data_IF_544724810620
#
_entry.id   IF_544724810620
#
_cell.length_a   1.000
_cell.length_b   1.000
_cell.length_c   1.000
_cell.angle_alpha   90.00
_cell.angle_beta   90.00
_cell.angle_gamma   90.00
#
_symmetry.space_group_name_H-M   'P 1'
#
loop_
_entity.id
_entity.type
_entity.pdbx_description
1 polymer ?
#
# COMPACT_ATOMS: atom_id res chain seq x y z
N UNK A 1 -42.46 28.38 -16.90
CA UNK A 1 -43.29 27.35 -16.54
C UNK A 1 -42.44 26.25 -16.33
N UNK A 2 -41.57 25.42 -15.29
CA UNK A 2 -42.03 24.64 -14.82
C UNK A 2 -40.75 24.34 -13.59
N UNK A 3 -40.82 25.13 -12.69
CA UNK A 3 -40.09 24.32 -11.49
C UNK A 3 -40.95 23.43 -11.18
N UNK A 4 -40.27 22.24 -11.04
CA UNK A 4 -40.44 21.09 -10.30
C UNK A 4 -40.33 19.87 -10.62
N UNK A 5 -39.00 19.20 -10.46
CA UNK A 5 -39.11 17.97 -9.97
C UNK A 5 -37.38 17.55 -10.02
N UNK A 6 -36.63 17.66 -8.76
CA UNK A 6 -35.48 16.88 -8.36
C UNK A 6 -35.36 17.05 -6.97
N UNK A 7 -36.33 16.09 -6.56
CA UNK A 7 -36.15 15.58 -4.79
C UNK A 7 -36.44 14.08 -5.28
N UNK A 8 -35.31 13.74 -4.43
CA UNK A 8 -35.53 12.09 -3.75
C UNK A 8 -34.59 11.31 -5.08
N UNK A 9 -33.48 11.44 -4.58
CA UNK A 9 -32.61 10.06 -4.57
C UNK A 9 -31.62 10.42 -3.31
N UNK A 10 -31.68 10.07 -2.24
CA UNK A 10 -30.43 9.78 -1.18
C UNK A 10 -31.42 8.51 -0.77
N UNK A 11 -30.68 7.52 -0.95
CA UNK A 11 -31.12 6.29 -0.07
C UNK A 11 -30.01 5.98 1.14
N UNK A 12 -29.97 6.53 2.39
CA UNK A 12 -30.10 6.02 3.34
C UNK A 12 -28.57 5.70 3.36
N UNK A 13 -27.51 6.49 3.52
CA UNK A 13 -26.27 6.21 4.43
C UNK A 13 -26.71 5.96 6.00
N UNK A 14 -27.15 4.55 6.33
CA UNK A 14 -26.92 3.85 7.50
C UNK A 14 -25.67 4.17 8.04
N UNK A 15 -25.73 5.29 8.89
CA UNK A 15 -24.57 5.33 9.64
C UNK A 15 -24.41 4.09 11.05
N UNK A 16 -23.78 3.87 10.51
CA UNK A 16 -23.25 2.65 11.32
C UNK A 16 -22.43 3.48 12.25
N UNK A 17 -23.42 3.13 13.26
CA UNK A 17 -23.00 3.44 14.90
C UNK A 17 -22.35 2.60 15.25
N UNK A 18 -21.29 2.39 15.10
CA UNK A 18 -19.92 1.92 15.24
C UNK A 18 -19.54 2.54 16.55
N UNK A 19 -20.22 3.42 17.34
CA UNK A 19 -20.08 3.61 18.92
C UNK A 19 -21.30 2.81 19.96
N UNK A 20 -21.74 1.94 19.93
CA UNK A 20 -23.18 1.25 20.34
C UNK A 20 -22.07 -0.14 21.11
N UNK A 21 -21.78 -0.86 20.21
CA UNK A 21 -21.14 -2.20 20.76
C UNK A 21 -19.62 -1.81 21.21
N UNK A 22 -19.13 -0.71 21.46
CA UNK A 22 -17.93 -0.28 21.63
C UNK A 22 -18.07 0.07 23.95
N UNK A 23 -19.07 0.99 23.78
CA UNK A 23 -19.74 1.20 25.18
C UNK A 23 -20.22 0.42 25.86
N UNK A 24 -20.99 -0.90 25.50
CA UNK A 24 -21.61 -1.76 26.15
C UNK A 24 -20.87 -2.83 27.12
N UNK A 25 -19.43 -2.96 27.03
CA UNK A 25 -18.19 -3.85 27.62
C UNK A 25 -17.23 -3.08 28.44
N UNK A 26 -17.91 -1.83 28.79
CA UNK A 26 -17.23 -0.89 29.71
C UNK A 26 -17.28 -1.29 30.87
N UNK A 27 -18.07 -1.66 31.56
CA UNK A 27 -19.24 -1.78 32.62
C UNK A 27 -19.23 -3.01 33.37
N UNK A 28 -18.65 -4.01 33.41
CA UNK A 28 -18.74 -5.29 34.41
C UNK A 28 -17.33 -5.67 34.60
N UNK A 29 -16.78 -4.59 35.12
CA UNK A 29 -15.51 -5.20 36.81
C UNK A 29 -16.20 -6.70 36.94
N UNK A 30 -15.57 -7.36 37.21
CA UNK A 30 -16.15 -8.66 37.41
C UNK A 30 -14.60 -8.78 38.71
N UNK A 31 -15.07 -8.21 39.98
CA UNK A 31 -14.50 -8.33 41.12
C UNK A 31 -13.33 -9.82 40.98
N UNK A 32 -12.06 -9.87 41.84
CA UNK A 32 -11.27 -10.77 41.80
C UNK A 32 -11.60 -12.41 41.69
N UNK A 33 -11.81 -12.74 40.60
CA UNK A 33 -11.82 -14.48 40.73
C UNK A 33 -10.81 -15.29 41.01
N UNK A 34 -10.99 -15.71 42.92
CA UNK A 34 -10.21 -16.29 43.56
C UNK A 34 -9.55 -17.50 42.37
N UNK A 35 -8.40 -17.56 42.32
CA UNK A 35 -7.66 -18.50 40.91
C UNK A 35 -7.68 -19.82 42.30
N UNK A 36 -8.40 -20.88 41.89
CA UNK A 36 -8.58 -22.19 42.24
C UNK A 36 -7.61 -22.83 41.62
N UNK A 37 -6.29 -23.05 42.45
CA UNK A 37 -5.55 -24.39 41.90
C UNK A 37 -5.64 -25.28 41.54
N UNK A 38 -5.76 -25.51 40.26
CA UNK A 38 -6.50 -27.36 39.53
C UNK A 38 -7.23 -26.90 37.93
N UNK A 39 -5.81 -26.24 37.65
CA UNK A 39 -5.43 -26.65 36.00
C UNK A 39 -3.99 -26.17 35.61
N UNK A 40 -3.68 -27.70 36.29
CA UNK A 40 -1.80 -27.61 35.68
C UNK A 40 -1.77 -28.49 34.63
N UNK A 41 -1.73 -27.52 33.37
CA UNK A 41 -0.87 -28.20 32.16
C UNK A 41 -1.85 -28.81 31.37
N UNK A 42 -2.51 -27.89 30.03
CA UNK A 42 -2.15 -28.09 28.90
C UNK A 42 -1.20 -27.20 28.91
N UNK A 43 -0.05 -27.85 28.42
CA UNK A 43 1.31 -27.39 28.12
C UNK A 43 0.56 -26.85 26.36
N UNK A 44 0.08 -25.36 26.39
CA UNK A 44 0.29 -24.80 25.05
C UNK A 44 1.64 -24.70 25.06
N UNK A 45 2.09 -25.46 23.95
CA UNK A 45 3.45 -25.32 22.95
C UNK A 45 3.07 -24.08 22.33
N UNK A 46 3.38 -22.80 22.65
CA UNK A 46 3.48 -21.08 22.43
C UNK A 46 4.58 -21.28 21.41
N UNK A 47 5.59 -22.62 21.16
CA UNK A 47 6.84 -22.05 20.49
C UNK A 47 5.95 -21.81 18.74
N UNK A 48 6.81 -21.21 18.08
CA UNK A 48 6.58 -21.60 16.55
C UNK A 48 7.36 -22.22 16.14
N UNK A 49 6.85 -23.04 15.17
CA UNK A 49 7.56 -24.03 14.53
C UNK A 49 7.46 -24.07 12.72
N UNK A 50 8.72 -24.47 12.25
CA UNK A 50 9.96 -24.70 12.94
C UNK A 50 10.36 -23.33 13.57
N UNK A 51 11.61 -23.84 14.42
CA UNK A 51 12.70 -23.09 14.82
C UNK A 51 13.36 -22.37 13.91
N UNK A 52 13.97 -20.96 14.07
CA UNK A 52 14.58 -19.86 13.16
C UNK A 52 15.75 -20.62 12.75
N UNK A 53 16.15 -21.71 13.58
CA UNK A 53 17.57 -22.78 13.06
C UNK A 53 17.57 -23.77 12.15
N UNK A 54 16.01 -24.66 12.38
CA UNK A 54 15.79 -25.65 11.51
C UNK A 54 14.88 -25.11 9.77
N UNK A 55 14.38 -24.08 10.06
CA UNK A 55 13.91 -23.36 8.33
C UNK A 55 13.85 -22.03 8.79
N UNK A 56 14.67 -21.20 8.72
CA UNK A 56 13.92 -19.65 8.69
C UNK A 56 13.55 -19.27 7.87
N UNK A 57 13.15 -19.54 6.43
CA UNK A 57 11.98 -18.92 5.72
C UNK A 57 10.83 -19.38 6.33
N UNK A 58 10.51 -20.43 6.66
CA UNK A 58 8.83 -20.67 7.03
C UNK A 58 8.93 -20.31 8.45
N UNK A 59 9.56 -20.07 9.11
CA UNK A 59 9.81 -19.66 11.03
C UNK A 59 9.20 -18.05 10.62
N UNK A 60 9.87 -17.61 9.67
CA UNK A 60 9.48 -16.09 9.19
C UNK A 60 7.72 -15.74 8.96
N UNK A 61 7.62 -16.66 8.20
CA UNK A 61 5.86 -17.23 8.40
C UNK A 61 5.38 -16.97 9.23
N UNK A 62 5.53 -17.85 9.79
CA UNK A 62 5.04 -18.19 10.98
C UNK A 62 5.11 -17.16 12.19
N UNK A 63 6.19 -16.46 12.40
CA UNK A 63 5.82 -15.28 12.98
C UNK A 63 5.00 -14.44 12.67
N UNK A 64 4.78 -13.96 11.35
CA UNK A 64 4.08 -13.21 10.69
C UNK A 64 2.59 -13.34 11.39
N UNK A 65 2.51 -14.75 10.96
CA UNK A 65 0.79 -15.20 11.10
C UNK A 65 0.81 -15.37 12.87
N UNK A 66 1.73 -15.77 13.61
CA UNK A 66 1.41 -15.79 15.18
C UNK A 66 1.18 -14.66 16.17
N UNK A 67 1.98 -13.41 14.95
CA UNK A 67 1.75 -11.99 15.27
C UNK A 67 0.74 -11.52 15.21
N UNK A 68 -0.11 -11.81 14.62
CA UNK A 68 -0.94 -11.03 13.32
C UNK A 68 -1.01 -9.78 12.83
N UNK A 69 0.74 -10.20 12.09
CA UNK A 69 0.93 -8.93 11.50
C UNK A 69 0.29 -8.45 10.01
N UNK A 70 0.34 -9.89 9.50
CA UNK A 70 -0.72 -9.71 8.14
C UNK A 70 -1.09 -11.14 7.85
N UNK A 71 -2.15 -10.83 6.62
CA UNK A 71 -3.04 -11.83 5.69
C UNK A 71 -2.88 -11.99 4.83
N UNK A 72 -3.09 -13.17 3.76
CA UNK A 72 -3.02 -13.27 2.53
C UNK A 72 -4.45 -12.80 1.88
N UNK A 73 -4.14 -11.66 0.94
CA UNK A 73 -5.74 -11.08 0.27
C UNK A 73 -6.19 -11.87 -0.36
N UNK A 74 -7.93 -11.16 -0.99
CA UNK A 74 -8.16 -12.36 -2.35
C UNK A 74 -7.51 -11.77 -3.54
N UNK A 75 -6.44 -10.84 -3.52
CA UNK A 75 -5.46 -10.38 -4.80
C UNK A 75 -4.66 -11.45 -4.63
N UNK A 76 -4.34 -11.94 -5.51
CA UNK A 76 -2.97 -12.87 -5.91
C UNK A 76 -1.66 -11.87 -5.56
N UNK A 77 -1.19 -12.47 -4.96
CA UNK A 77 0.35 -11.48 -4.47
C UNK A 77 0.65 -10.66 -3.54
N UNK A 78 -0.88 -10.47 -3.13
CA UNK A 78 -1.11 -8.76 -2.62
C UNK A 78 -1.59 -9.49 -1.09
N UNK A 79 -0.82 -8.62 0.19
CA UNK A 79 -1.24 -8.95 1.49
C UNK A 79 -2.29 -7.71 2.31
N UNK A 80 -2.32 -8.16 3.49
CA UNK A 80 -3.41 -7.14 3.98
C UNK A 80 -2.50 -7.25 4.96
N UNK A 81 -1.72 -5.69 5.30
CA UNK A 81 -1.04 -5.80 6.87
C UNK A 81 -2.29 -4.97 7.30
N UNK A 82 -1.91 -5.94 8.79
CA UNK A 82 -2.81 -6.07 10.18
C UNK A 82 -2.86 -4.62 10.48
N UNK A 83 -3.43 -4.30 12.15
CA UNK A 83 -3.22 -3.35 12.55
C UNK A 83 -1.91 -3.48 13.04
N UNK A 84 -1.25 -4.42 13.66
CA UNK A 84 -0.05 -4.85 14.27
C UNK A 84 1.13 -4.54 13.57
N UNK A 85 1.27 -5.12 12.28
CA UNK A 85 1.64 -5.18 11.28
C UNK A 85 1.90 -3.78 10.64
N UNK A 86 0.66 -3.05 10.64
CA UNK A 86 0.68 -1.53 9.93
C UNK A 86 1.50 -0.37 11.28
N UNK A 87 1.50 -0.96 12.56
CA UNK A 87 2.06 0.59 13.55
C UNK A 87 3.71 0.73 13.68
N UNK A 88 3.83 -1.22 12.87
CA UNK A 88 5.22 -1.45 12.93
C UNK A 88 5.60 -0.46 11.38
N UNK A 89 5.06 -0.61 10.59
CA UNK A 89 5.16 0.72 9.39
C UNK A 89 5.43 1.97 9.28
N UNK A 90 3.85 2.51 10.36
CA UNK A 90 3.89 3.38 11.08
C UNK A 90 5.16 4.30 11.62
N UNK A 91 5.84 3.42 12.65
CA UNK A 91 6.49 3.74 13.31
C UNK A 91 7.87 4.07 12.46
N UNK A 92 8.31 3.36 11.91
CA UNK A 92 9.26 3.52 10.82
C UNK A 92 9.24 4.38 9.81
N UNK A 93 8.01 4.89 9.56
CA UNK A 93 8.02 5.71 8.57
C UNK A 93 7.85 7.25 9.76
N UNK A 94 7.47 6.94 10.61
CA UNK A 94 8.02 8.38 11.11
C UNK A 94 9.61 8.44 11.56
N UNK A 95 10.12 7.64 11.72
CA UNK A 95 11.24 8.13 12.21
C UNK A 95 12.19 8.41 11.02
N UNK A 96 12.32 7.47 9.93
CA UNK A 96 12.81 7.85 8.62
C UNK A 96 12.26 9.43 8.02
N UNK A 97 10.66 9.77 7.72
CA UNK A 97 10.17 11.14 7.87
C UNK A 97 11.14 12.21 8.54
N UNK A 98 11.41 11.95 9.41
CA UNK A 98 12.10 13.08 10.82
C UNK A 98 13.66 12.95 9.75
N UNK A 99 14.38 11.98 9.93
CA UNK A 99 15.95 11.88 8.90
C UNK A 99 15.92 12.48 7.72
N UNK A 100 14.56 11.99 6.71
CA UNK A 100 14.96 13.16 5.40
C UNK A 100 14.44 14.09 5.74
N UNK A 101 13.71 14.81 6.41
CA UNK A 101 12.95 16.25 6.59
C UNK A 101 14.36 17.37 7.38
N UNK A 102 15.17 16.42 8.23
CA UNK A 102 16.28 17.08 8.76
C UNK A 102 17.58 17.34 7.50
N UNK A 103 17.54 16.36 6.35
CA UNK A 103 18.29 16.49 5.72
C UNK A 103 17.92 17.53 4.18
N UNK A 104 16.49 18.36 4.89
CA UNK A 104 16.02 19.06 3.84
C UNK A 104 15.02 18.69 2.57
N UNK A 105 15.00 17.21 2.98
CA UNK A 105 14.19 17.01 1.96
C UNK A 105 12.59 17.23 2.39
N UNK A 106 11.45 16.95 1.13
CA UNK A 106 10.18 17.80 1.43
C UNK A 106 9.61 16.06 0.99
N UNK A 107 8.53 15.97 1.26
CA UNK A 107 7.46 15.45 0.77
C UNK A 107 6.59 15.78 -0.24
N UNK A 108 6.52 14.81 -1.41
CA UNK A 108 5.62 15.23 -2.46
C UNK A 108 4.60 13.82 -2.48
N UNK A 109 3.95 13.83 -3.74
CA UNK A 109 2.98 12.81 -4.15
C UNK A 109 2.61 13.23 -5.46
N UNK A 110 2.95 11.83 -6.24
CA UNK A 110 3.69 11.46 -7.61
C UNK A 110 1.84 10.77 -8.17
N UNK A 111 1.42 10.71 -9.39
CA UNK A 111 0.50 10.36 -9.58
C UNK A 111 0.78 8.70 -9.52
N UNK A 112 -0.51 7.93 -9.33
CA UNK A 112 -0.12 6.48 -9.19
C UNK A 112 -0.11 5.78 -10.95
N UNK A 113 -0.84 6.64 -11.48
CA UNK A 113 -0.40 6.24 -12.80
C UNK A 113 0.57 6.95 -13.96
N UNK A 114 1.12 6.15 -14.76
CA UNK A 114 2.53 6.86 -15.25
C UNK A 114 1.32 6.18 -16.84
N UNK A 115 1.72 7.06 -17.77
CA UNK A 115 1.33 6.59 -19.41
C UNK A 115 2.73 5.95 -19.97
N UNK A 116 2.24 5.00 -20.39
CA UNK A 116 3.20 3.99 -20.82
C UNK A 116 4.01 4.73 -22.22
N UNK A 117 3.89 6.03 -22.89
CA UNK A 117 4.94 6.42 -23.62
C UNK A 117 5.40 7.09 -23.07
N UNK A 118 5.63 7.42 -21.24
CA UNK A 118 7.08 7.58 -20.70
C UNK A 118 7.89 6.76 -20.70
N UNK A 119 7.33 5.60 -20.26
CA UNK A 119 8.20 4.67 -20.58
C UNK A 119 8.86 4.21 -21.64
N UNK A 120 8.51 4.27 -22.52
CA UNK A 120 8.82 3.65 -24.04
C UNK A 120 9.91 5.00 -24.42
N UNK A 121 10.14 6.32 -23.72
CA UNK A 121 11.10 6.91 -23.92
C UNK A 121 12.62 6.13 -22.94
N UNK A 122 12.50 5.66 -21.91
CA UNK A 122 13.34 5.68 -20.91
C UNK A 122 13.83 3.62 -21.55
N UNK A 123 13.23 3.14 -22.51
CA UNK A 123 13.06 1.67 -22.68
C UNK A 123 14.62 1.01 -21.83
N UNK A 124 15.29 1.77 -22.29
CA UNK A 124 17.07 1.18 -21.95
C UNK A 124 17.39 1.04 -20.46
N UNK A 125 16.49 1.97 -19.69
CA UNK A 125 16.12 1.72 -18.26
C UNK A 125 15.14 0.95 -17.78
N UNK A 126 14.46 0.52 -18.42
CA UNK A 126 12.96 -0.31 -17.80
C UNK A 126 12.87 -1.47 -17.79
N UNK A 127 14.01 -2.04 -19.32
CA UNK A 127 13.87 -3.59 -19.44
C UNK A 127 13.89 -4.32 -18.05
N UNK A 128 14.07 -4.18 -16.94
CA UNK A 128 14.40 -4.79 -15.94
C UNK A 128 12.79 -4.66 -14.81
N UNK A 129 11.80 -3.84 -15.27
CA UNK A 129 11.07 -3.92 -14.80
C UNK A 129 9.19 -3.90 -15.31
N UNK A 130 9.82 -3.74 -16.94
CA UNK A 130 8.53 -3.99 -18.00
C UNK A 130 7.92 -5.08 -18.29
N UNK A 131 8.51 -6.59 -17.74
CA UNK A 131 7.45 -7.56 -17.72
C UNK A 131 6.70 -8.05 -16.43
N UNK A 132 7.16 -7.01 -15.61
CA UNK A 132 6.09 -6.75 -14.18
C UNK A 132 5.49 -5.69 -13.70
N UNK A 133 5.36 -4.89 -15.18
CA UNK A 133 4.22 -3.90 -14.62
C UNK A 133 2.79 -4.23 -14.75
N UNK A 134 1.74 -3.79 -13.77
CA UNK A 134 0.23 -4.14 -14.35
C UNK A 134 -0.13 -2.88 -15.30
N UNK A 135 -0.90 -2.85 -16.17
CA UNK A 135 -1.04 -2.11 -17.29
C UNK A 135 -2.59 -1.85 -17.22
N UNK A 136 -3.12 -0.66 -16.97
CA UNK A 136 -4.90 -0.70 -17.20
C UNK A 136 -5.16 0.20 -18.70
N UNK A 137 -5.65 -0.87 -19.25
CA UNK A 137 -6.55 -0.84 -20.51
C UNK A 137 -7.35 -0.06 -20.96
N UNK A 138 -9.03 -0.35 -19.48
CA UNK A 138 -9.66 0.30 -19.79
C UNK A 138 -10.24 0.86 -18.82
N UNK A 139 -11.39 2.17 -19.01
CA UNK A 139 -12.24 2.50 -18.42
C UNK A 139 -13.49 2.37 -18.03
N UNK A 140 -14.19 2.47 -16.74
CA UNK A 140 -15.13 2.53 -16.88
C UNK A 140 -16.04 0.50 -16.47
N UNK A 141 -16.59 0.32 -15.95
CA UNK A 141 -17.45 -0.57 -16.40
C UNK A 141 -18.77 -0.44 -16.67
N UNK A 142 -19.09 -1.77 -17.67
CA UNK A 142 -20.81 -1.39 -18.01
C UNK A 142 -21.57 -3.20 -17.67
N UNK A 143 -22.84 -3.46 -18.19
CA UNK A 143 -23.11 -4.53 -17.85
C UNK A 143 -22.95 -5.00 -19.35
N UNK A 144 -21.98 -6.27 -19.52
CA UNK A 144 -22.44 -7.05 -20.46
C UNK A 144 -23.56 -7.82 -20.77
N UNK A 145 -24.17 -8.44 -21.82
CA UNK A 145 -24.85 -9.09 -22.17
C UNK A 145 -25.37 -10.51 -20.98
N UNK A 146 -24.73 -10.64 -20.24
CA UNK A 146 -25.27 -11.62 -19.23
C UNK A 146 -25.47 -11.34 -17.85
N UNK A 147 -25.65 -10.09 -17.93
CA UNK A 147 -25.04 -8.87 -16.92
C UNK A 147 -24.68 -8.79 -15.93
N UNK A 148 -23.04 -9.51 -16.09
CA UNK A 148 -22.01 -9.45 -15.21
C UNK A 148 -21.38 -8.32 -15.58
N UNK A 149 -20.33 -7.55 -14.46
CA UNK A 149 -19.32 -6.39 -15.12
C UNK A 149 -18.46 -6.26 -15.74
N UNK A 150 -18.58 -5.35 -17.10
CA UNK A 150 -17.36 -5.67 -17.66
C UNK A 150 -16.70 -4.41 -18.15
N UNK A 151 -15.23 -4.76 -18.51
CA UNK A 151 -14.16 -2.93 -19.04
C UNK A 151 -15.39 -3.05 -20.24
N UNK A 152 -15.48 -1.27 -20.13
CA UNK A 152 -17.08 -0.37 -20.90
C UNK A 152 -15.64 -0.15 -22.20
N UNK A 153 -14.95 1.08 -22.02
CA UNK A 153 -13.94 1.68 -22.93
C UNK A 153 -12.83 1.22 -22.99
N UNK A 154 -11.75 1.21 -23.96
CA UNK A 154 -10.25 1.53 -24.00
C UNK A 154 -10.07 2.64 -23.74
N UNK A 155 -8.83 2.84 -23.41
CA UNK A 155 -7.95 4.12 -23.11
C UNK A 155 -7.20 4.05 -24.48
N UNK A 156 -7.16 5.68 -24.96
CA UNK A 156 -6.53 5.89 -26.17
C UNK A 156 -5.01 5.40 -25.81
N UNK A 157 -4.54 5.42 -25.10
CA UNK A 157 -3.24 5.28 -24.48
C UNK A 157 -3.40 4.86 -23.08
N UNK A 158 -2.67 3.42 -23.11
CA UNK A 158 -2.51 2.72 -21.35
C UNK A 158 -1.86 3.02 -20.43
N UNK A 159 -1.60 2.71 -19.43
CA UNK A 159 -1.56 3.12 -17.81
C UNK A 159 -1.07 2.47 -17.25
N UNK A 160 0.15 2.65 -16.74
CA UNK A 160 0.67 1.63 -16.07
C UNK A 160 0.82 1.94 -14.68
N UNK A 161 0.46 1.30 -13.34
CA UNK A 161 0.26 1.27 -12.51
C UNK A 161 1.88 1.42 -11.64
N UNK A 162 2.45 2.01 -11.31
CA UNK A 162 3.97 2.47 -11.14
C UNK A 162 4.50 1.83 -10.71
N UNK A 163 5.82 1.17 -11.00
CA UNK A 163 6.62 0.16 -10.22
C UNK A 163 7.55 0.53 -9.39
N UNK A 164 7.71 2.22 -9.89
CA UNK A 164 8.86 3.07 -8.97
C UNK A 164 8.10 4.39 -9.84
N UNK A 165 8.58 5.82 -9.35
CA UNK A 165 7.67 7.12 -10.17
C UNK A 165 9.36 7.22 -11.02
N UNK A 166 10.42 7.11 -10.95
CA UNK A 166 11.43 8.28 -11.67
C UNK A 166 11.00 8.94 -13.16
N UNK A 167 10.57 7.71 -14.01
CA UNK A 167 10.08 8.96 -14.91
C UNK A 167 9.02 9.81 -14.65
N UNK A 168 7.87 9.68 -14.45
CA UNK A 168 7.05 10.52 -14.05
C UNK A 168 7.66 11.94 -13.05
N UNK A 169 8.57 11.69 -12.07
CA UNK A 169 9.48 12.52 -11.22
C UNK A 169 10.46 13.22 -12.13
N UNK A 170 11.13 12.68 -13.17
CA UNK A 170 12.19 13.03 -13.67
C UNK A 170 11.24 14.02 -14.78
N UNK A 171 9.99 14.15 -15.44
CA UNK A 171 9.25 14.73 -16.99
C UNK A 171 8.49 16.04 -15.79
N UNK A 172 8.47 15.91 -14.13
CA UNK A 172 8.18 16.94 -13.84
C UNK A 172 9.01 17.76 -13.61
N UNK A 173 10.64 16.99 -12.95
CA UNK A 173 11.49 18.33 -12.63
C UNK A 173 11.85 18.83 -14.00
N UNK A 174 11.82 18.50 -15.32
CA UNK A 174 12.60 19.14 -16.30
C UNK A 174 11.61 20.22 -16.72
N UNK A 175 10.35 20.35 -16.40
CA UNK A 175 9.58 21.85 -15.88
C UNK A 175 9.74 22.47 -14.68
N UNK A 176 10.16 21.69 -13.71
CA UNK A 176 10.32 22.55 -12.46
C UNK A 176 11.38 23.24 -12.65
N UNK A 177 12.69 22.87 -12.96
CA UNK A 177 13.73 23.37 -13.24
C UNK A 177 14.18 24.19 -14.64
N UNK A 178 14.26 25.46 -14.23
CA UNK A 178 14.54 26.56 -15.45
C UNK A 178 15.89 26.85 -15.01
N UNK A 179 16.79 26.99 -13.65
CA UNK A 179 17.74 27.66 -13.65
C UNK A 179 18.55 26.81 -12.45
N UNK A 180 19.80 27.04 -12.51
CA UNK A 180 20.47 26.11 -11.10
C UNK A 180 20.07 26.59 -10.27
N UNK A 181 19.25 28.19 -10.15
CA UNK A 181 18.93 28.24 -8.82
C UNK A 181 18.14 27.47 -8.49
N UNK A 182 17.18 26.70 -9.24
CA UNK A 182 16.17 25.74 -8.75
C UNK A 182 16.51 24.66 -8.10
N UNK A 183 17.96 24.56 -7.53
CA UNK A 183 18.49 23.24 -7.37
C UNK A 183 19.64 23.75 -5.95
N UNK A 184 19.46 22.87 -4.85
CA UNK A 184 19.21 21.53 -5.43
C UNK A 184 17.71 21.08 -5.02
N UNK A 185 16.92 20.26 -5.97
CA UNK A 185 15.51 19.98 -5.63
C UNK A 185 15.53 18.44 -4.65
N UNK A 186 15.06 17.79 -3.48
CA UNK A 186 15.20 16.90 -2.65
C UNK A 186 13.78 16.75 -2.25
N UNK A 187 13.21 15.95 -3.03
CA UNK A 187 12.08 15.00 -2.53
C UNK A 187 11.63 14.00 -2.47
N UNK A 188 11.22 13.73 -1.34
CA UNK A 188 10.90 12.15 -0.96
C UNK A 188 9.38 12.21 -1.09
N UNK A 189 8.74 10.54 -1.71
CA UNK A 189 7.46 10.28 -1.79
C UNK A 189 6.81 9.19 -0.75
N UNK A 190 6.37 9.31 0.40
CA UNK A 190 5.73 7.80 0.73
C UNK A 190 4.89 7.50 -0.46
N UNK A 191 4.69 6.05 -0.40
CA UNK A 191 3.64 5.85 -1.75
C UNK A 191 3.36 4.23 -1.68
N UNK A 192 2.84 3.61 -2.44
CA UNK A 192 2.38 2.38 -2.76
C UNK A 192 3.13 1.95 -4.35
N UNK A 193 3.67 0.91 -4.75
CA UNK A 193 4.50 0.13 -5.82
C UNK A 193 3.78 -1.04 -5.72
N UNK A 194 3.71 -1.25 -7.38
CA UNK A 194 2.72 -2.59 -8.18
C UNK A 194 4.01 -3.26 -8.64
N UNK A 195 4.36 -4.29 -8.39
CA UNK A 195 5.26 -5.96 -9.64
C UNK A 195 5.04 -6.54 -9.50
N UNK A 196 4.71 -7.32 -10.96
CA UNK A 196 4.12 -8.18 -10.91
C UNK A 196 4.96 -9.80 -10.62
N UNK A 197 4.84 -9.77 -9.25
CA UNK A 197 5.91 -10.77 -9.06
C UNK A 197 5.51 -12.01 -9.29
N UNK A 198 6.20 -13.18 -9.42
CA UNK A 198 5.67 -14.44 -9.75
C UNK A 198 5.50 -15.25 -8.38
N UNK A 199 6.66 -15.31 -7.54
CA UNK A 199 7.26 -15.76 -6.39
C UNK A 199 7.27 -14.90 -5.10
N UNK A 200 5.98 -14.76 -4.54
CA UNK A 200 5.55 -13.94 -3.34
C UNK A 200 5.89 -14.26 -1.98
N UNK A 201 5.88 -13.58 -1.40
CA UNK A 201 6.38 -13.85 0.40
C UNK A 201 5.46 -12.74 1.04
N UNK A 202 4.72 -12.85 1.85
CA UNK A 202 4.52 -11.56 3.09
C UNK A 202 5.77 -10.97 3.52
N UNK A 203 5.56 -9.44 3.46
CA UNK A 203 6.43 -8.73 3.93
C UNK A 203 7.77 -8.36 2.84
N UNK A 204 8.29 -9.54 2.44
CA UNK A 204 9.57 -10.01 1.63
C UNK A 204 9.69 -9.47 0.14
N UNK A 205 8.44 -10.21 -0.32
CA UNK A 205 8.09 -9.71 -1.82
C UNK A 205 6.82 -10.22 -1.71
N UNK A 206 5.97 -9.13 -1.96
CA UNK A 206 4.35 -9.07 -2.83
C UNK A 206 4.52 -8.11 -3.69
N UNK A 207 3.20 -8.41 -4.88
CA UNK A 207 3.12 -7.72 -5.84
C UNK A 207 2.64 -6.14 -5.69
N UNK A 208 1.92 -5.60 -4.25
CA UNK A 208 1.85 -4.64 -4.40
C UNK A 208 2.72 -4.24 -2.92
N UNK A 209 3.50 -3.49 -2.23
CA UNK A 209 3.77 -2.54 -1.41
C UNK A 209 4.05 -1.32 -1.39
N UNK A 210 4.58 -0.67 -0.12
CA UNK A 210 4.37 -0.05 0.73
C UNK A 210 5.59 0.20 0.28
N UNK A 211 6.50 1.55 -0.01
CA UNK A 211 7.93 1.99 0.18
C UNK A 211 7.83 3.55 0.31
N UNK A 212 9.48 3.67 0.42
CA UNK A 212 9.67 4.99 0.18
C UNK A 212 10.95 5.50 -0.82
N UNK A 213 10.78 6.16 -1.62
CA UNK A 213 11.37 6.80 -2.85
C UNK A 213 11.80 8.18 -2.73
N UNK A 214 13.49 8.72 -2.83
CA UNK A 214 13.64 9.88 -2.54
C UNK A 214 14.46 9.88 -3.94
N UNK A 215 14.06 11.48 -4.89
CA UNK A 215 14.38 11.41 -6.00
C UNK A 215 15.40 12.81 -5.16
N UNK A 216 16.52 13.25 -5.84
CA UNK A 216 17.25 14.34 -6.04
C UNK A 216 17.52 14.96 -7.58
N UNK A 217 18.04 16.41 -7.19
CA UNK A 217 18.53 17.41 -8.66
C UNK A 217 19.27 17.79 -7.94
N UNK A 218 20.71 18.09 -8.49
CA UNK A 218 21.87 18.39 -8.30
C UNK A 218 22.79 19.69 -9.00
N UNK A 219 22.84 20.77 -8.73
CA UNK A 219 24.38 21.36 -10.07
C UNK A 219 25.06 21.08 -10.05
N UNK A 220 25.44 20.15 -9.03
CA UNK A 220 27.14 19.71 -9.19
C UNK A 220 27.21 17.95 -8.39
N UNK A 221 28.30 17.42 -8.51
CA UNK A 221 28.31 16.31 -7.68
C UNK A 221 28.46 16.28 -6.53
N UNK A 222 29.08 17.35 -6.20
CA UNK A 222 29.72 17.76 -4.93
C UNK A 222 28.50 17.95 -3.84
#
# INVERSE_FOLDING_TARGET
GNRRRNAAILPALQSLTYNAACRARATEVAGPRAWTEGNLMAKHNNAISPTRAEDYPEWYQQVIKAADLAEVSPVRGCMVIKPWGYAVWENMQRVLDRMFKDTGHQNAYFPLFIPISFLEKEAEHVEGFAKECAVVTHYRLEHGPDGHLVPAGPLEEPLIVRPTSETIVGAMYAKWIQSYRDLPILINQWANVVRWEMRTRMFLRTTEFLWQEGHTAHATQD
#
